data_IF_778229583181
#
_entry.id   IF_778229583181
#
_cell.length_a   1.000
_cell.length_b   1.000
_cell.length_c   1.000
_cell.angle_alpha   90.00
_cell.angle_beta   90.00
_cell.angle_gamma   90.00
#
_symmetry.space_group_name_H-M   'P 1'
#
loop_
_entity.id
_entity.type
_entity.pdbx_description
1 polymer ?
#
# COMPACT_ATOMS: atom_id res chain seq x y z
N UNK A 1 -2.78 -10.87 22.70
CA UNK A 1 -1.55 -10.50 22.28
C UNK A 1 -1.32 -8.86 21.99
N UNK A 2 -0.31 -8.03 22.66
CA UNK A 2 -0.30 -6.28 22.94
C UNK A 2 0.30 -6.01 21.50
N UNK A 3 -0.20 -5.52 20.67
CA UNK A 3 0.14 -4.70 19.44
C UNK A 3 0.68 -3.24 19.83
N UNK A 4 1.89 -3.10 19.52
CA UNK A 4 2.64 -1.85 19.38
C UNK A 4 1.74 -0.99 18.57
N UNK A 5 1.26 0.48 19.15
CA UNK A 5 0.44 1.35 18.43
C UNK A 5 1.26 2.09 17.05
N UNK A 6 2.44 2.46 17.56
CA UNK A 6 3.62 3.29 17.12
C UNK A 6 4.43 2.57 15.62
N UNK A 7 4.30 3.23 14.26
CA UNK A 7 5.34 2.51 13.88
C UNK A 7 6.40 2.74 13.88
N UNK A 8 7.05 1.72 13.42
CA UNK A 8 8.78 1.85 13.21
C UNK A 8 9.06 2.77 12.79
N UNK A 9 9.62 3.78 13.90
CA UNK A 9 10.19 5.42 13.24
C UNK A 9 11.67 5.33 12.85
N UNK A 10 12.56 4.35 12.95
CA UNK A 10 13.36 4.10 12.16
C UNK A 10 14.00 3.41 10.67
N UNK A 11 12.33 2.87 10.26
CA UNK A 11 12.13 2.44 8.72
C UNK A 11 13.20 3.17 7.82
N UNK A 12 13.16 4.42 7.78
CA UNK A 12 13.73 5.56 7.17
C UNK A 12 15.27 5.12 7.43
N UNK A 13 15.83 4.98 8.94
CA UNK A 13 17.32 4.44 9.28
C UNK A 13 17.82 3.34 8.38
N UNK A 14 16.70 2.28 8.35
CA UNK A 14 17.09 0.76 7.86
C UNK A 14 16.68 0.93 6.08
N UNK A 15 16.48 1.81 5.44
CA UNK A 15 15.81 1.35 4.61
C UNK A 15 17.46 2.42 3.65
N UNK A 16 17.60 3.72 4.10
CA UNK A 16 18.57 4.62 3.90
C UNK A 16 19.36 5.02 4.38
N UNK A 17 20.57 4.13 4.58
CA UNK A 17 21.53 4.92 5.48
C UNK A 17 22.38 5.83 5.28
N UNK A 18 21.76 6.16 4.49
CA UNK A 18 23.15 7.62 3.75
C UNK A 18 22.70 8.90 3.86
N UNK A 19 20.98 9.16 4.60
CA UNK A 19 20.12 10.03 4.62
C UNK A 19 20.17 10.99 6.10
N UNK A 20 21.07 11.31 6.87
CA UNK A 20 21.28 11.68 8.08
C UNK A 20 20.89 13.12 7.85
N UNK A 21 19.98 13.65 9.06
CA UNK A 21 19.70 14.99 8.78
C UNK A 21 18.48 15.28 7.64
N UNK A 22 17.99 14.99 6.96
CA UNK A 22 16.82 14.78 6.02
C UNK A 22 15.85 15.07 6.61
N UNK A 23 15.09 15.82 6.02
CA UNK A 23 13.64 16.00 7.01
C UNK A 23 12.65 15.37 7.11
N UNK A 24 12.47 14.21 6.00
CA UNK A 24 11.51 13.17 6.49
C UNK A 24 12.17 12.18 7.57
N UNK A 25 13.86 12.30 7.84
CA UNK A 25 13.95 11.16 8.42
C UNK A 25 13.25 11.52 9.87
N UNK A 26 13.53 13.16 10.64
CA UNK A 26 13.39 13.50 11.50
C UNK A 26 11.83 13.90 11.77
N UNK A 27 10.94 14.12 10.94
CA UNK A 27 9.82 14.90 10.79
C UNK A 27 8.49 13.97 10.77
N UNK A 28 8.48 13.00 9.83
CA UNK A 28 7.86 12.18 8.64
C UNK A 28 6.82 11.88 9.60
N UNK A 29 7.07 11.46 11.13
CA UNK A 29 5.88 10.75 11.58
C UNK A 29 5.08 11.72 12.44
N UNK A 30 5.33 13.65 12.47
CA UNK A 30 5.20 14.12 13.46
C UNK A 30 4.47 15.89 12.88
N UNK A 31 5.25 15.47 12.13
CA UNK A 31 5.23 17.20 11.16
C UNK A 31 4.23 17.10 10.16
N UNK A 32 3.03 18.14 10.25
CA UNK A 32 1.81 18.49 9.12
C UNK A 32 2.16 18.26 7.78
N UNK A 33 3.28 18.39 7.27
CA UNK A 33 3.91 18.82 6.21
C UNK A 33 3.81 16.82 5.01
N UNK A 34 3.58 16.21 5.99
CA UNK A 34 3.88 14.50 5.88
C UNK A 34 2.24 13.93 5.96
N UNK A 35 1.04 14.99 6.82
CA UNK A 35 -0.04 14.25 7.16
C UNK A 35 -0.74 13.58 5.90
N UNK A 36 -0.47 13.71 4.73
CA UNK A 36 -1.13 13.01 3.28
C UNK A 36 -0.44 12.00 3.02
N UNK A 37 1.04 12.16 3.59
CA UNK A 37 1.72 10.65 3.14
C UNK A 37 1.26 9.77 3.93
N UNK A 38 1.94 8.12 3.11
CA UNK A 38 1.58 7.22 3.70
C UNK A 38 2.56 6.40 4.72
N UNK A 39 1.53 5.82 5.48
CA UNK A 39 2.54 5.41 6.51
C UNK A 39 3.20 4.37 6.48
N UNK A 40 4.50 4.92 7.21
CA UNK A 40 5.84 3.73 6.80
C UNK A 40 6.11 3.10 8.32
N UNK A 41 6.53 1.96 8.16
CA UNK A 41 7.54 1.04 9.14
C UNK A 41 6.17 0.07 10.02
N UNK A 42 5.22 0.26 9.06
CA UNK A 42 4.34 -0.67 9.93
C UNK A 42 4.00 -2.21 9.34
N UNK A 43 3.93 -2.89 10.85
CA UNK A 43 4.17 -4.10 10.77
C UNK A 43 2.49 -5.20 10.24
N UNK A 44 2.95 -6.36 9.64
CA UNK A 44 1.37 -6.69 9.66
C UNK A 44 0.63 -6.76 10.68
N UNK A 45 1.07 -7.37 11.44
CA UNK A 45 -0.11 -7.38 12.78
C UNK A 45 -0.58 -6.18 12.93
N UNK A 46 0.57 -4.73 13.00
CA UNK A 46 -0.30 -3.71 13.23
C UNK A 46 -1.32 -3.05 12.12
N UNK A 47 -0.92 -3.24 10.72
CA UNK A 47 -2.13 -2.90 9.87
C UNK A 47 -3.33 -3.96 9.99
N UNK A 48 -2.94 -5.12 10.48
CA UNK A 48 -4.38 -5.70 11.25
C UNK A 48 -5.29 -5.61 12.14
N UNK A 49 -4.30 -5.01 13.20
CA UNK A 49 -4.94 -4.65 14.30
C UNK A 49 -5.87 -2.69 13.78
N UNK A 50 -5.09 -2.14 13.07
CA UNK A 50 -5.78 -1.04 12.69
C UNK A 50 -7.02 -1.35 12.03
N UNK A 51 -7.54 -2.37 11.24
CA UNK A 51 -8.58 -2.82 10.50
C UNK A 51 -9.35 -3.21 11.53
N UNK A 52 -9.00 -3.32 12.85
CA UNK A 52 -10.19 -4.22 14.09
C UNK A 52 -10.48 -3.22 14.74
N UNK A 53 -9.68 -2.10 15.07
CA UNK A 53 -9.99 -0.67 15.90
C UNK A 53 -10.47 0.07 14.38
N UNK A 54 -10.25 0.12 13.13
CA UNK A 54 -11.53 0.72 12.35
C UNK A 54 -12.92 0.10 12.36
N UNK A 55 -12.89 -1.09 12.90
CA UNK A 55 -14.22 -1.65 12.78
C UNK A 55 -14.99 -1.38 13.96
N UNK A 56 -14.54 -1.36 14.69
CA UNK A 56 -14.94 -0.74 16.26
C UNK A 56 -15.48 0.62 16.32
N UNK A 57 -14.56 1.33 15.35
CA UNK A 57 -14.70 2.75 15.64
C UNK A 57 -15.82 2.94 15.03
N UNK A 58 -15.73 2.73 13.41
CA UNK A 58 -16.91 3.02 13.25
C UNK A 58 -18.64 2.68 13.69
N UNK A 59 -18.18 1.10 13.78
CA UNK A 59 -19.26 0.68 14.55
C UNK A 59 -19.94 1.21 16.17
N UNK A 60 -18.95 1.89 16.79
CA UNK A 60 -19.45 2.67 17.92
C UNK A 60 -20.07 4.14 18.03
N UNK A 61 -19.54 4.42 16.64
CA UNK A 61 -19.83 5.92 15.91
C UNK A 61 -21.54 6.18 14.96
N UNK A 62 -21.54 4.85 14.61
CA UNK A 62 -22.96 4.13 13.70
C UNK A 62 -24.07 4.04 14.34
N UNK A 63 -25.26 4.44 14.43
CA UNK A 63 -26.78 4.13 14.84
C UNK A 63 -27.06 2.73 15.23
N UNK A 64 -27.49 2.36 15.97
CA UNK A 64 -27.66 0.82 16.04
C UNK A 64 -28.25 -0.11 14.84
N UNK A 65 -29.71 0.52 14.46
CA UNK A 65 -30.04 -0.01 13.31
C UNK A 65 -28.68 -0.10 11.92
N UNK A 66 -28.10 0.54 11.48
CA UNK A 66 -27.13 0.51 10.82
C UNK A 66 -25.88 -0.85 11.06
N UNK A 67 -25.79 -0.68 12.51
CA UNK A 67 -24.85 -1.78 12.58
C UNK A 67 -24.49 -3.11 11.89
N UNK A 68 -26.04 -3.53 11.73
CA UNK A 68 -26.06 -4.89 11.42
C UNK A 68 -25.29 -5.05 10.01
N UNK A 69 -25.73 -4.11 9.31
CA UNK A 69 -25.37 -3.70 7.71
C UNK A 69 -23.98 -3.93 7.54
N UNK A 70 -22.91 -3.32 8.47
CA UNK A 70 -21.40 -2.68 8.04
C UNK A 70 -20.91 -4.18 8.28
N UNK A 71 -19.69 -4.24 7.16
CA UNK A 71 -19.04 -5.39 6.87
C UNK A 71 -17.54 -4.67 7.83
N UNK A 72 -16.79 -5.89 7.96
CA UNK A 72 -15.29 -5.54 8.72
C UNK A 72 -14.60 -5.28 8.29
N UNK A 73 -13.34 -4.20 8.66
CA UNK A 73 -12.16 -3.64 7.81
C UNK A 73 -11.45 -4.95 7.96
N UNK A 74 -10.51 -5.48 6.81
CA UNK A 74 -9.69 -6.34 6.76
C UNK A 74 -8.99 -5.86 5.78
N UNK A 75 -7.51 -6.48 5.68
CA UNK A 75 -6.35 -5.98 4.62
C UNK A 75 -7.41 -7.19 3.82
N UNK A 76 -7.19 -6.55 1.58
CA UNK A 76 -7.56 -7.20 0.75
C UNK A 76 -6.54 -8.67 0.77
N UNK A 77 -6.97 -9.38 -0.40
CA UNK A 77 -6.29 -10.62 -0.27
C UNK A 77 -5.73 -9.93 -1.56
N UNK A 78 -4.17 -10.56 -1.97
CA UNK A 78 -3.55 -10.55 -3.30
C UNK A 78 -4.48 -10.28 -4.56
N UNK A 79 -5.07 -11.14 -4.42
CA UNK A 79 -6.25 -11.34 -6.16
C UNK A 79 -7.05 -10.20 -5.92
N UNK A 80 -7.76 -9.44 -4.75
CA UNK A 80 -8.65 -8.26 -4.38
C UNK A 80 -7.56 -7.10 -4.92
N UNK A 81 -6.50 -7.12 -4.12
CA UNK A 81 -5.45 -6.06 -4.19
C UNK A 81 -5.53 -5.71 -6.04
N UNK A 82 -5.15 -7.06 -6.42
CA UNK A 82 -4.48 -7.20 -7.84
C UNK A 82 -6.14 -6.21 -8.92
N UNK A 83 -6.91 -6.71 -8.43
CA UNK A 83 -8.26 -6.91 -9.06
C UNK A 83 -8.76 -5.13 -8.82
N UNK A 84 -8.32 -4.59 -8.00
CA UNK A 84 -8.64 -2.97 -7.51
C UNK A 84 -7.53 -1.97 -8.13
N UNK A 85 -6.51 -2.67 -8.72
CA UNK A 85 -5.16 -1.97 -9.38
C UNK A 85 -5.49 -2.02 -10.10
N UNK A 86 -5.99 -2.74 -11.00
CA UNK A 86 -6.56 -2.86 -12.52
C UNK A 86 -7.43 -1.84 -12.63
N UNK A 87 -8.21 -1.32 -11.71
CA UNK A 87 -9.76 -0.61 -11.98
C UNK A 87 -10.69 -1.14 -12.93
N UNK A 88 -10.63 -2.82 -12.77
CA UNK A 88 -11.97 -3.39 -13.81
C UNK A 88 -10.85 -3.39 -15.16
N UNK A 89 -10.07 -2.95 -15.81
CA UNK A 89 -9.13 -3.57 -16.98
C UNK A 89 -8.73 -4.73 -17.13
N UNK A 90 -8.79 -5.63 -17.78
CA UNK A 90 -8.33 -6.60 -18.15
C UNK A 90 -6.98 -6.99 -18.94
N UNK A 91 -6.49 -7.38 -18.23
CA UNK A 91 -4.84 -8.07 -18.55
C UNK A 91 -4.21 -6.63 -18.44
N UNK A 92 -4.13 -5.58 -17.78
CA UNK A 92 -4.10 -4.38 -17.89
C UNK A 92 -2.34 -4.23 -17.24
N UNK A 93 -1.67 -3.73 -17.45
CA UNK A 93 -0.26 -4.03 -17.18
C UNK A 93 -0.19 -2.77 -16.08
N UNK A 94 -1.25 -2.10 -15.84
CA UNK A 94 -0.71 -0.41 -15.18
C UNK A 94 -1.87 -0.36 -14.64
N UNK A 95 -2.39 0.26 -13.52
CA UNK A 95 -3.57 1.25 -13.60
C UNK A 95 -4.51 2.00 -14.30
N UNK A 96 -3.56 3.13 -15.11
CA UNK A 96 -4.04 3.61 -16.27
C UNK A 96 -4.11 2.49 -17.45
N UNK A 97 -3.93 1.87 -17.44
CA UNK A 97 -4.02 0.68 -18.35
C UNK A 97 -3.35 0.78 -20.33
N UNK A 98 -2.23 1.40 -20.19
CA UNK A 98 -0.70 1.40 -20.95
C UNK A 98 0.17 0.59 -20.92
N UNK A 99 0.68 0.43 -21.61
CA UNK A 99 1.76 -0.63 -21.19
C UNK A 99 3.59 0.40 -21.09
N UNK A 100 3.22 1.91 -20.55
CA UNK A 100 3.51 2.87 -21.08
C UNK A 100 4.27 3.01 -19.10
N UNK A 101 5.15 3.68 -18.38
CA UNK A 101 5.29 4.10 -17.00
C UNK A 101 4.93 5.86 -17.05
N UNK A 102 4.87 6.45 -18.73
CA UNK A 102 5.07 8.04 -19.06
C UNK A 102 3.93 8.18 -20.16
N UNK A 103 3.15 9.56 -19.57
CA UNK A 103 2.41 9.99 -20.69
C UNK A 103 2.55 10.84 -21.53
N UNK A 104 2.16 10.88 -22.34
CA UNK A 104 2.53 11.38 -23.95
C UNK A 104 3.34 12.82 -23.96
N UNK A 105 3.26 13.15 -22.75
CA UNK A 105 4.15 14.87 -22.32
C UNK A 105 5.35 14.34 -21.74
N UNK A 106 5.91 12.78 -21.28
CA UNK A 106 7.11 12.33 -20.35
C UNK A 106 7.09 12.32 -19.36
N UNK A 107 6.01 12.69 -18.71
CA UNK A 107 5.96 12.68 -17.49
C UNK A 107 5.54 11.20 -17.09
N UNK A 108 6.25 10.86 -15.73
CA UNK A 108 5.66 9.57 -15.18
C UNK A 108 4.06 9.26 -14.36
N UNK A 109 3.63 8.61 -14.83
CA UNK A 109 2.39 8.21 -13.87
C UNK A 109 2.40 7.29 -12.49
N UNK A 110 3.64 7.20 -11.89
CA UNK A 110 3.80 6.47 -10.72
C UNK A 110 5.09 7.05 -10.19
N UNK A 111 5.25 6.53 -8.53
CA UNK A 111 6.44 7.12 -7.98
C UNK A 111 7.11 5.86 -7.89
N UNK A 112 8.01 5.76 -8.60
CA UNK A 112 8.91 4.76 -8.69
C UNK A 112 10.46 4.83 -9.15
N UNK A 113 11.24 4.20 -8.29
CA UNK A 113 12.69 4.48 -9.00
C UNK A 113 13.42 4.13 -10.43
N UNK A 114 13.18 5.18 -11.36
CA UNK A 114 13.07 5.27 -12.55
C UNK A 114 14.71 4.45 -13.52
N UNK A 115 15.36 4.88 -12.80
CA UNK A 115 17.04 4.00 -13.30
C UNK A 115 17.92 4.76 -12.32
N UNK A 116 19.29 3.92 -12.68
CA UNK A 116 20.28 4.62 -12.35
C UNK A 116 20.57 6.09 -12.54
N UNK A 117 20.83 6.84 -11.90
CA UNK A 117 21.25 8.48 -11.86
C UNK A 117 20.11 9.59 -11.49
N UNK A 118 18.81 9.21 -11.68
CA UNK A 118 18.19 10.41 -11.72
C UNK A 118 17.28 9.75 -11.22
N UNK A 119 16.93 9.88 -9.50
CA UNK A 119 15.48 9.45 -8.84
C UNK A 119 14.82 10.43 -8.39
N UNK A 120 14.57 11.21 -9.04
CA UNK A 120 13.85 12.80 -8.86
C UNK A 120 12.80 12.82 -10.32
N UNK A 121 13.08 11.97 -10.78
CA UNK A 121 12.44 12.09 -12.16
C UNK A 121 11.26 11.71 -12.13
N UNK A 122 10.56 11.04 -11.37
CA UNK A 122 9.00 11.40 -11.41
C UNK A 122 8.48 12.02 -10.14
N UNK A 123 9.28 13.01 -9.87
CA UNK A 123 8.90 13.87 -8.81
C UNK A 123 8.86 14.12 -7.54
N UNK A 124 9.56 13.02 -7.12
CA UNK A 124 9.44 12.45 -5.64
C UNK A 124 10.91 11.17 -5.13
N UNK A 125 11.82 11.93 -4.26
CA UNK A 125 12.68 11.16 -4.06
C UNK A 125 12.50 9.79 -3.21
N UNK A 126 11.53 9.65 -2.50
CA UNK A 126 11.03 8.82 -1.43
C UNK A 126 9.49 8.71 -1.68
N UNK A 127 8.35 8.70 -0.61
CA UNK A 127 7.06 8.37 -0.74
C UNK A 127 6.45 9.77 -1.64
N UNK A 128 5.69 9.58 -2.09
CA UNK A 128 4.81 10.73 -2.72
C UNK A 128 3.10 10.74 -1.58
N UNK A 129 2.31 12.18 -1.52
CA UNK A 129 1.44 11.85 -1.19
C UNK A 129 0.00 10.79 -1.50
N UNK A 130 -0.12 10.75 -0.74
CA UNK A 130 -1.63 9.35 -0.95
C UNK A 130 -2.65 9.87 -2.37
N UNK A 131 -2.94 10.92 -2.23
CA UNK A 131 -3.87 11.83 -3.94
C UNK A 131 -2.68 11.79 -5.13
N UNK A 132 -1.18 11.34 -4.98
CA UNK A 132 -0.41 12.03 -5.90
C UNK A 132 -0.27 11.30 -7.43
N UNK A 133 -0.69 11.83 -8.40
CA UNK A 133 -0.45 11.11 -9.36
C UNK A 133 -2.05 11.11 -10.18
N UNK A 134 -2.90 10.35 -11.08
CA UNK A 134 -3.90 9.91 -11.64
C UNK A 134 -4.69 8.88 -10.78
N UNK A 135 -5.70 9.12 -10.40
CA UNK A 135 -6.81 7.80 -9.89
C UNK A 135 -6.76 6.87 -10.72
N UNK A 136 -7.28 5.45 -10.63
CA UNK A 136 -7.65 4.61 -11.81
C UNK A 136 -9.05 4.68 -12.00
N UNK A 137 -9.75 3.76 -12.57
CA UNK A 137 -11.29 3.97 -12.72
C UNK A 137 -12.14 3.66 -11.65
N UNK A 138 -11.78 3.37 -10.64
CA UNK A 138 -11.99 3.27 -9.20
C UNK A 138 -11.89 3.62 -8.41
N UNK A 139 -11.52 4.62 -8.89
CA UNK A 139 -11.12 6.07 -7.67
C UNK A 139 -9.85 5.62 -7.04
N UNK A 140 -8.79 5.14 -7.02
CA UNK A 140 -7.87 4.65 -6.44
C UNK A 140 -6.44 5.38 -6.81
N UNK A 141 -6.04 5.85 -5.76
CA UNK A 141 -4.95 6.45 -6.44
C UNK A 141 -3.23 5.53 -5.58
N UNK A 142 -2.58 5.66 -6.23
CA UNK A 142 -1.04 5.10 -6.21
C UNK A 142 -1.17 3.63 -5.98
N UNK A 143 -1.88 3.01 -6.91
CA UNK A 143 -1.95 1.76 -7.19
C UNK A 143 -1.02 1.17 -7.94
N UNK A 144 0.01 2.06 -8.24
CA UNK A 144 1.53 1.58 -8.41
C UNK A 144 2.64 2.09 -8.04
N UNK A 145 3.29 1.49 -7.70
CA UNK A 145 4.78 2.30 -6.78
C UNK A 145 4.14 2.92 -5.06
N UNK A 146 5.03 3.89 -4.79
CA UNK A 146 4.82 4.70 -3.37
C UNK A 146 5.47 3.61 -2.84
N UNK A 147 4.55 3.34 -2.01
CA UNK A 147 4.74 2.06 -1.02
C UNK A 147 4.32 0.83 -1.10
N UNK A 148 5.19 -0.26 -0.33
CA UNK A 148 4.74 -1.41 -0.54
C UNK A 148 4.05 -1.56 0.44
N UNK A 149 2.71 -1.87 0.06
CA UNK A 149 1.61 -2.92 0.81
C UNK A 149 1.02 -4.11 1.08
N UNK A 150 0.80 -4.08 2.41
CA UNK A 150 0.23 -5.54 3.29
C UNK A 150 -0.88 -6.05 2.79
N UNK A 151 -1.26 -7.42 2.61
CA UNK A 151 -2.28 -8.18 1.98
C UNK A 151 -1.90 -9.10 3.02
N UNK A 152 -3.52 -9.67 3.29
CA UNK A 152 -3.90 -11.10 3.77
C UNK A 152 -3.06 -12.28 3.65
N UNK A 153 -2.75 -12.25 2.25
CA UNK A 153 -2.04 -13.57 1.98
C UNK A 153 -1.06 -13.34 1.42
N UNK A 154 -0.53 -14.76 2.13
CA UNK A 154 1.19 -14.90 2.47
C UNK A 154 1.87 -14.77 1.40
N UNK A 155 2.66 -14.67 1.00
CA UNK A 155 3.82 -14.36 0.03
C UNK A 155 4.24 -15.61 -0.18
N UNK A 156 3.93 -16.37 -1.91
CA UNK A 156 4.71 -17.72 -2.03
C UNK A 156 5.12 -17.52 -3.40
N UNK A 157 6.38 -17.27 -3.92
CA UNK A 157 6.95 -17.57 -5.04
C UNK A 157 6.55 -18.05 -6.15
N UNK A 158 5.65 -19.19 -5.80
CA UNK A 158 5.06 -20.69 -6.52
C UNK A 158 3.61 -20.26 -7.07
N UNK A 159 2.64 -19.24 -6.02
CA UNK A 159 1.78 -19.42 -6.03
C UNK A 159 1.08 -19.04 -7.37
N UNK A 160 1.46 -18.35 -8.32
CA UNK A 160 1.00 -18.72 -9.76
C UNK A 160 0.89 -19.95 -10.31
N UNK A 161 1.89 -20.82 -10.39
CA UNK A 161 1.80 -22.17 -10.78
C UNK A 161 0.79 -22.78 -10.13
N UNK A 162 0.35 -22.64 -8.95
CA UNK A 162 -0.93 -23.81 -8.02
C UNK A 162 -2.44 -23.21 -8.24
N UNK A 163 -2.43 -21.85 -8.48
CA UNK A 163 -2.83 -20.81 -8.18
C UNK A 163 -4.42 -21.50 -9.44
N UNK A 164 -4.54 -22.68 -10.07
CA UNK A 164 -5.02 -22.72 -11.51
C UNK A 164 -6.44 -22.88 -10.46
N UNK A 165 -7.09 -22.99 -9.82
CA UNK A 165 -8.61 -23.38 -9.62
C UNK A 165 -9.01 -23.63 -7.77
N UNK A 166 -8.14 -23.22 -7.06
CA UNK A 166 -8.22 -23.34 -5.64
C UNK A 166 -8.01 -22.03 -4.59
N UNK A 167 -9.46 -21.63 -4.23
CA UNK A 167 -9.30 -20.66 -3.17
C UNK A 167 -8.19 -20.47 -2.17
N UNK A 168 -6.87 -19.92 -2.35
CA UNK A 168 -5.68 -19.46 -2.15
C UNK A 168 -6.13 -19.19 -0.77
N UNK A 169 -6.85 -18.64 -0.28
CA UNK A 169 -7.65 -17.74 1.36
C UNK A 169 -7.40 -19.51 2.03
N UNK A 170 -7.22 -20.66 1.82
CA UNK A 170 -7.25 -21.63 2.57
C UNK A 170 -5.63 -22.45 2.94
N UNK A 171 -4.72 -21.99 2.05
CA UNK A 171 -3.75 -22.99 1.57
C UNK A 171 -2.57 -22.20 2.72
N UNK A 172 -2.38 -21.09 3.15
CA UNK A 172 -1.04 -20.39 4.39
C UNK A 172 -2.03 -20.06 5.06
N UNK A 173 -1.46 -20.45 6.57
CA UNK A 173 -1.82 -19.73 7.87
C UNK A 173 -0.50 -19.17 8.18
N UNK A 174 0.47 -18.79 7.21
CA UNK A 174 2.16 -18.26 7.83
C UNK A 174 1.71 -16.80 7.47
N UNK A 175 2.27 -16.30 8.39
CA UNK A 175 2.85 -14.41 8.67
C UNK A 175 3.33 -14.53 7.25
N UNK A 176 2.41 -12.77 6.09
CA UNK A 176 3.34 -12.75 4.75
C UNK A 176 4.81 -12.22 5.68
N UNK A 177 5.99 -12.65 4.98
CA UNK A 177 6.85 -12.17 5.01
C UNK A 177 7.88 -11.22 4.31
N UNK A 178 6.83 -10.18 3.17
CA UNK A 178 7.29 -9.39 2.70
C UNK A 178 5.98 -8.69 2.19
N UNK A 179 6.29 -7.06 2.15
CA UNK A 179 5.38 -6.68 1.54
C UNK A 179 5.06 -6.74 -0.03
N UNK A 180 4.73 -6.48 -0.83
CA UNK A 180 4.45 -6.36 -2.36
C UNK A 180 5.13 -5.22 -2.80
N UNK A 181 6.32 -5.41 -3.03
CA UNK A 181 7.03 -4.70 -3.80
C UNK A 181 6.76 -4.60 -5.29
N UNK A 182 5.66 -3.27 -5.96
CA UNK A 182 5.69 -3.05 -7.25
C UNK A 182 6.17 -2.15 -7.41
#
# INVERSE_FOLDING_TARGET
ERVPIYPDTLAWVHDFTYNFNEPMFDKYFWHPAYDEYPVVGVSWKQAKAFCHWRTAYKLYHLPEERRVFETEYRLPTEAEWEWAARGGRELAMFPWGGPYSRNVKGCFLANFKPLRGNYWADGYIYTAPADAYIENDYGLYNMAGNVAEWTETAFDPMSDIFASDLNLSLIHISEPTRPLRI
#
